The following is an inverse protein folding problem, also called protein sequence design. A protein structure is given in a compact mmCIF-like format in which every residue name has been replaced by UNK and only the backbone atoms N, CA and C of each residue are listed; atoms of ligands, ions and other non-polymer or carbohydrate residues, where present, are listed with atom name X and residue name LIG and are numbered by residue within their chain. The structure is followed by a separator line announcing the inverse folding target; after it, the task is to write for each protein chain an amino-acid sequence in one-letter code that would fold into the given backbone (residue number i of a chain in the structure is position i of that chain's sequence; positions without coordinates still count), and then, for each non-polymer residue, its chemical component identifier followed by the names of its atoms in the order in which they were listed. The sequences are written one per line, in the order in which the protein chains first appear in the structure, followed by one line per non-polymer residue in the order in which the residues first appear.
data_IF_387529110258
#
_entry.id   IF_387529110258
#
_cell.length_a   1.000
_cell.length_b   1.000
_cell.length_c   1.000
_cell.angle_alpha   90.00
_cell.angle_beta   90.00
_cell.angle_gamma   90.00
#
_symmetry.space_group_name_H-M   'P 1'
#
loop_
_entity.id
_entity.type
_entity.pdbx_description
1 polymer ?
#
# COMPACT_ATOMS: atom_id res chain seq x y z
N UNK A 1 -6.91 1.93 -11.80
CA UNK A 1 -6.24 1.80 -12.98
C UNK A 1 -7.33 -0.06 -13.39
N UNK A 2 -7.39 0.04 -14.76
CA UNK A 2 -7.43 -1.35 -15.92
C UNK A 2 -6.71 -2.51 -15.70
N UNK A 3 -7.09 -3.41 -15.52
CA UNK A 3 -6.48 -4.90 -15.40
C UNK A 3 -4.80 -5.17 -16.40
N UNK A 4 -5.83 -5.17 -17.80
CA UNK A 4 -3.90 -5.15 -18.49
C UNK A 4 -3.41 -4.18 -18.25
N UNK A 5 -3.58 -2.25 -17.88
CA UNK A 5 -2.93 -1.47 -17.72
C UNK A 5 -2.34 -2.00 -16.58
N UNK A 6 -2.56 -2.48 -15.69
CA UNK A 6 -2.04 -2.71 -14.52
C UNK A 6 -0.79 -3.59 -14.61
N UNK A 7 -1.20 -4.12 -15.69
CA UNK A 7 -0.19 -5.94 -15.68
C UNK A 7 1.02 -4.69 -16.65
N UNK A 8 0.87 -4.05 -17.25
CA UNK A 8 2.14 -2.89 -18.19
C UNK A 8 2.80 -2.06 -17.35
N UNK A 9 1.84 -1.49 -16.12
CA UNK A 9 3.19 -0.74 -15.74
C UNK A 9 3.51 -1.23 -14.63
N UNK A 10 3.07 -2.72 -13.98
CA UNK A 10 4.17 -3.46 -13.42
C UNK A 10 5.51 -3.71 -13.77
N UNK A 11 5.06 -4.12 -15.26
CA UNK A 11 6.04 -4.74 -16.49
C UNK A 11 7.45 -3.16 -16.58
N UNK A 12 6.71 -1.78 -16.79
CA UNK A 12 7.55 -0.71 -16.94
C UNK A 12 7.85 -0.67 -15.32
N UNK A 13 7.56 -0.44 -14.53
CA UNK A 13 8.34 -0.36 -12.89
C UNK A 13 9.47 -1.08 -13.05
N UNK A 14 9.50 -2.89 -13.87
CA UNK A 14 10.27 -3.50 -13.20
C UNK A 14 10.94 -3.54 -14.05
N UNK A 15 10.91 -2.69 -15.99
CA UNK A 15 11.84 -2.73 -16.83
C UNK A 15 11.86 -4.03 -18.05
N UNK A 16 10.85 -4.68 -17.98
CA UNK A 16 10.13 -6.13 -18.66
C UNK A 16 10.33 -5.30 -20.40
N UNK A 17 9.86 -4.13 -20.34
CA UNK A 17 9.43 -3.98 -21.41
C UNK A 17 10.58 -3.25 -22.78
N UNK A 18 10.34 -3.41 -24.01
CA UNK A 18 11.32 -2.73 -25.18
C UNK A 18 11.78 -1.41 -24.60
N UNK A 19 11.11 -0.22 -24.47
CA UNK A 19 11.50 1.12 -23.69
C UNK A 19 11.42 1.02 -22.89
N UNK A 20 13.40 1.22 -22.20
CA UNK A 20 13.15 0.87 -20.90
C UNK A 20 12.54 2.63 -19.94
N UNK A 21 11.82 2.17 -19.00
CA UNK A 21 11.50 3.17 -18.37
C UNK A 21 12.34 3.86 -17.40
N UNK A 22 13.30 4.65 -17.96
CA UNK A 22 14.12 5.35 -16.99
C UNK A 22 13.76 5.97 -15.67
N UNK A 23 12.61 6.12 -15.58
CA UNK A 23 12.08 6.96 -14.69
C UNK A 23 11.27 5.90 -13.64
N UNK A 24 11.03 4.67 -13.73
CA UNK A 24 10.06 3.76 -13.13
C UNK A 24 10.87 3.23 -11.75
N UNK A 25 10.24 2.41 -10.98
CA UNK A 25 10.99 2.15 -9.38
C UNK A 25 12.46 0.95 -10.06
N UNK A 26 12.10 0.35 -10.85
CA UNK A 26 13.91 0.22 -11.06
C UNK A 26 15.00 1.02 -12.08
N UNK A 27 14.23 1.61 -12.95
CA UNK A 27 14.70 2.92 -13.79
C UNK A 27 15.31 3.94 -12.90
N UNK A 28 15.22 4.19 -11.94
CA UNK A 28 15.64 5.53 -10.78
C UNK A 28 16.61 4.72 -10.35
N UNK A 29 16.83 3.63 -10.20
CA UNK A 29 18.05 2.75 -9.97
C UNK A 29 19.12 2.90 -10.33
N UNK A 30 19.20 2.79 -11.79
CA UNK A 30 19.96 2.44 -12.76
C UNK A 30 20.13 3.82 -14.40
N UNK A 31 20.61 4.96 -14.16
CA UNK A 31 21.54 5.32 -12.97
C UNK A 31 20.81 5.74 -12.04
N UNK A 32 21.21 6.09 -10.85
CA UNK A 32 20.73 5.97 -9.52
C UNK A 32 20.74 7.68 -9.84
N UNK A 33 19.56 8.04 -9.90
CA UNK A 33 18.63 9.77 -9.46
C UNK A 33 17.58 10.00 -8.51
N UNK A 34 17.58 9.22 -7.26
CA UNK A 34 16.99 9.27 -6.40
C UNK A 34 15.34 8.33 -6.16
N UNK A 35 15.44 7.50 -5.23
CA UNK A 35 14.01 7.23 -4.96
C UNK A 35 12.91 8.11 -5.32
N UNK A 36 11.39 7.62 -5.80
CA UNK A 36 10.55 8.26 -6.45
C UNK A 36 9.04 7.78 -5.42
N UNK A 37 8.85 8.35 -4.60
CA UNK A 37 7.08 7.91 -4.39
C UNK A 37 6.31 7.54 -4.71
N UNK A 38 6.38 8.32 -6.14
CA UNK A 38 5.18 8.49 -7.12
C UNK A 38 5.14 6.71 -7.63
N UNK A 39 6.58 6.50 -7.83
CA UNK A 39 6.85 5.22 -8.42
C UNK A 39 6.55 4.02 -7.60
N UNK A 40 6.33 4.27 -6.14
CA UNK A 40 6.07 3.38 -5.66
C UNK A 40 4.43 3.06 -5.27
N UNK A 41 3.81 4.48 -5.09
CA UNK A 41 2.42 4.19 -5.03
C UNK A 41 1.51 3.81 -6.34
N UNK A 42 2.36 4.13 -7.75
CA UNK A 42 1.93 3.45 -9.16
C UNK A 42 2.59 1.78 -8.71
N UNK A 43 3.44 1.45 -8.57
CA UNK A 43 3.26 -0.02 -8.30
C UNK A 43 2.07 -0.52 -7.13
N UNK A 44 1.99 -0.01 -6.13
CA UNK A 44 0.94 -0.48 -4.98
C UNK A 44 -0.29 -0.36 -5.78
N UNK A 45 -0.16 0.53 -6.72
CA UNK A 45 -1.76 0.54 -6.90
C UNK A 45 -2.06 -0.55 -8.61
N UNK A 46 -1.08 -0.96 -9.35
CA UNK A 46 -0.61 -1.84 -10.18
C UNK A 46 -1.45 -3.19 -9.71
N UNK A 47 -0.41 -3.25 -8.51
CA UNK A 47 -0.17 -4.96 -7.55
C UNK A 47 -1.71 -5.19 -6.95
N UNK A 48 -2.53 -3.56 -6.59
CA UNK A 48 -3.84 -4.02 -5.94
C UNK A 48 -5.03 -4.26 -7.05
N UNK A 49 -4.52 -3.72 -8.39
CA UNK A 49 -5.36 -3.95 -10.00
C UNK A 49 -5.26 -5.36 -9.97
N UNK A 50 -3.98 -5.89 -10.17
CA UNK A 50 -3.87 -7.12 -10.68
C UNK A 50 -4.14 -7.91 -9.48
N UNK A 51 -4.62 -7.89 -8.75
CA UNK A 51 -4.48 -8.68 -7.09
C UNK A 51 -6.15 -9.15 -7.16
N UNK A 52 -6.91 -8.43 -7.99
CA UNK A 52 -8.66 -8.56 -8.04
C UNK A 52 -8.45 -9.99 -8.83
N UNK A 53 -7.93 -10.46 -9.81
CA UNK A 53 -7.81 -11.59 -10.02
C UNK A 53 -7.40 -12.76 -9.89
N UNK A 54 -6.00 -12.30 -8.91
CA UNK A 54 -5.43 -13.88 -8.14
C UNK A 54 -5.97 -14.00 -6.87
N UNK A 55 -7.13 -13.70 -6.58
CA UNK A 55 -7.63 -14.10 -4.76
C UNK A 55 -8.35 -15.05 -5.52
N UNK A 56 -9.24 -15.17 -6.45
CA UNK A 56 -9.90 -16.24 -6.92
C UNK A 56 -9.73 -17.62 -7.80
N UNK A 57 -8.16 -17.13 -8.40
CA UNK A 57 -7.79 -18.20 -8.91
C UNK A 57 -6.58 -19.02 -8.63
N UNK A 58 -6.57 -20.16 -9.53
CA UNK A 58 -5.93 -21.32 -9.00
C UNK A 58 -4.69 -21.47 -9.83
N UNK A 59 -4.34 -20.36 -10.52
CA UNK A 59 -3.27 -20.50 -12.02
C UNK A 59 -3.01 -18.66 -11.94
N UNK A 60 -1.33 -18.24 -11.67
CA UNK A 60 -1.55 -16.65 -12.27
C UNK A 60 -0.61 -16.74 -13.06
N UNK A 61 -0.59 -15.70 -13.53
CA UNK A 61 -0.12 -15.26 -14.81
C UNK A 61 1.59 -15.10 -14.61
N UNK A 62 2.91 -15.62 -14.85
CA UNK A 62 3.78 -16.11 -14.62
C UNK A 62 4.73 -14.36 -14.84
N UNK A 63 3.96 -13.67 -15.54
CA UNK A 63 4.63 -12.20 -16.25
C UNK A 63 4.76 -11.26 -14.87
N UNK A 64 3.22 -11.18 -14.83
CA UNK A 64 2.92 -10.29 -13.54
C UNK A 64 3.98 -10.73 -12.04
N UNK A 65 4.12 -11.74 -12.02
CA UNK A 65 5.00 -12.86 -11.18
C UNK A 65 6.18 -12.30 -11.09
N UNK A 66 6.77 -12.23 -12.19
CA UNK A 66 7.67 -11.85 -12.57
C UNK A 66 8.10 -10.26 -12.73
N UNK A 67 7.34 -9.84 -12.96
CA UNK A 67 7.36 -8.02 -13.19
C UNK A 67 7.58 -7.97 -11.39
N UNK A 68 6.60 -8.38 -10.08
CA UNK A 68 6.99 -8.13 -8.67
C UNK A 68 8.09 -8.42 -8.36
N UNK A 69 8.76 -9.79 -8.85
CA UNK A 69 9.75 -9.87 -8.25
C UNK A 69 10.88 -9.48 -8.68
N UNK A 70 10.88 -9.30 -9.74
CA UNK A 70 11.97 -8.39 -10.63
C UNK A 70 12.25 -7.01 -9.84
N UNK A 71 11.04 -6.19 -9.41
CA UNK A 71 11.30 -4.76 -8.86
C UNK A 71 11.67 -5.38 -7.62
N UNK A 72 11.48 -6.31 -6.39
CA UNK A 72 11.48 -6.50 -4.73
C UNK A 72 13.40 -6.67 -4.91
N UNK A 73 13.47 -8.38 -5.82
CA UNK A 73 15.24 -8.50 -5.75
C UNK A 73 15.82 -7.61 -6.20
N UNK A 74 15.66 -6.96 -7.04
CA UNK A 74 16.59 -5.95 -7.91
C UNK A 74 16.72 -4.94 -7.11
N UNK A 75 15.46 -4.36 -6.94
CA UNK A 75 15.78 -2.91 -5.66
C UNK A 75 16.83 -3.86 -4.67
N UNK A 76 16.30 -4.68 -3.75
CA UNK A 76 17.27 -5.49 -2.56
C UNK A 76 18.78 -5.60 -2.95
N UNK A 77 18.93 -6.23 -3.99
CA UNK A 77 20.02 -6.85 -4.69
C UNK A 77 21.18 -5.02 -5.25
N UNK A 78 20.19 -4.10 -5.40
CA UNK A 78 21.20 -2.53 -5.92
C UNK A 78 21.63 -2.10 -5.11
N UNK A 79 20.04 -1.56 -4.22
CA UNK A 79 19.84 -0.39 -3.44
C UNK A 79 19.77 -0.52 -1.88
N UNK A 80 19.59 -2.14 -1.35
CA UNK A 80 19.49 -2.25 -0.09
C UNK A 80 20.62 -3.47 0.64
N UNK A 81 21.45 -4.44 0.11
CA UNK A 81 21.88 -5.48 0.70
C UNK A 81 23.52 -4.37 0.38
N UNK A 82 24.46 -4.66 1.65
CA UNK A 82 25.48 -4.02 1.74
C UNK A 82 26.57 -4.37 0.67
N UNK A 83 26.46 -5.22 0.15
CA UNK A 83 27.53 -5.47 -1.22
C UNK A 83 26.59 -5.08 -2.10
N UNK A 84 25.70 -4.20 -2.32
CA UNK A 84 24.39 -4.05 -3.43
C UNK A 84 25.35 -3.29 -3.88
N UNK A 85 24.90 -2.32 -5.73
CA UNK A 85 26.02 -1.71 -6.13
C UNK A 85 25.55 -0.11 -5.93
N UNK A 86 24.48 0.07 -5.33
CA UNK A 86 24.49 1.69 -4.67
C UNK A 86 24.60 1.86 -3.60
N UNK A 87 24.87 0.79 -2.72
CA UNK A 87 25.58 0.63 -1.35
C UNK A 87 26.99 0.71 -1.58
N UNK A 88 27.37 -0.20 -1.50
CA UNK A 88 29.04 0.04 -1.79
C UNK A 88 29.61 1.07 -2.86
N UNK A 89 29.11 1.81 -4.14
CA UNK A 89 29.07 2.99 -4.74
C UNK A 89 28.95 3.96 -4.09
N UNK A 90 28.49 4.36 -2.55
CA UNK A 90 27.82 5.61 -1.78
C UNK A 90 27.24 6.18 -2.59
N UNK A 91 26.65 5.72 -3.05
CA UNK A 91 25.45 6.40 -4.49
C UNK A 91 23.78 6.83 -3.38
N UNK A 92 23.51 5.57 -2.75
CA UNK A 92 22.35 6.03 -1.75
C UNK A 92 22.58 6.34 -0.35
N UNK A 93 21.31 6.91 -0.39
CA UNK A 93 21.75 7.81 1.20
C UNK A 93 21.20 6.58 1.58
N UNK A 94 21.50 6.71 2.83
CA UNK A 94 20.84 5.60 4.57
C UNK A 94 19.40 5.86 4.56
N UNK A 95 18.84 6.96 4.34
CA UNK A 95 17.20 7.17 4.41
C UNK A 95 16.75 6.68 3.01
N UNK A 96 16.91 6.31 2.13
CA UNK A 96 16.45 6.21 0.99
C UNK A 96 16.54 4.81 0.80
N UNK A 97 17.40 4.08 1.51
CA UNK A 97 18.37 2.48 1.36
C UNK A 97 17.09 2.08 2.70
N UNK A 98 16.95 3.04 3.47
CA UNK A 98 15.42 2.54 4.85
C UNK A 98 14.18 2.46 3.85
N UNK A 99 14.14 3.42 3.41
CA UNK A 99 12.90 3.42 2.47
C UNK A 99 12.31 2.51 1.99
N UNK A 100 13.53 2.75 0.70
CA UNK A 100 13.44 1.56 -0.44
C UNK A 100 13.18 0.29 0.19
N UNK A 101 14.26 -0.18 1.59
CA UNK A 101 13.43 -1.63 1.92
C UNK A 101 11.97 -1.88 2.49
N UNK A 102 11.68 -0.33 3.48
CA UNK A 102 10.13 -0.49 3.81
C UNK A 102 9.12 -1.03 2.41
N UNK A 103 9.99 0.14 1.18
CA UNK A 103 8.18 -0.46 -0.20
C UNK A 103 8.46 -1.26 -0.40
N UNK A 104 9.82 -2.32 -0.71
CA UNK A 104 9.66 -3.59 -1.15
C UNK A 104 9.23 -4.54 -0.15
N UNK A 105 9.64 -4.49 1.06
CA UNK A 105 8.48 -5.08 2.33
C UNK A 105 7.28 -5.13 2.30
N UNK A 106 6.57 -3.95 1.59
CA UNK A 106 5.41 -3.28 1.88
C UNK A 106 4.71 -4.43 0.54
N UNK A 107 5.16 -4.47 -0.91
CA UNK A 107 5.11 -5.05 -2.04
C UNK A 107 5.20 -6.54 -1.91
N UNK A 108 6.15 -6.70 -1.33
CA UNK A 108 6.53 -8.53 -1.33
C UNK A 108 5.25 -9.32 -0.02
N UNK A 109 4.78 -8.40 1.24
CA UNK A 109 3.47 -8.37 1.65
C UNK A 109 2.88 -8.72 1.31
N UNK A 110 1.95 -7.55 0.09
CA UNK A 110 0.81 -7.35 -0.28
C UNK A 110 0.87 -8.66 -1.13
N UNK A 111 1.84 -9.07 -1.88
CA UNK A 111 2.11 -9.96 -3.25
C UNK A 111 1.75 -11.42 -2.46
N UNK A 112 2.55 -11.36 -1.30
CA UNK A 112 2.11 -13.04 -0.46
C UNK A 112 0.73 -12.74 -0.27
N UNK A 113 -0.08 -11.98 0.47
CA UNK A 113 -1.20 -11.84 0.72
C UNK A 113 -2.29 -12.36 -0.40
N UNK A 114 -2.23 -11.88 -1.49
CA UNK A 114 -2.54 -12.07 -2.73
C UNK A 114 -2.50 -13.25 -2.79
N UNK A 115 -1.32 -13.86 -3.32
CA UNK A 115 -1.17 -15.14 -3.77
C UNK A 115 -1.94 -16.35 -2.51
N UNK A 116 -2.32 -16.06 -1.56
CA UNK A 116 -2.66 -16.77 -0.32
C UNK A 116 -4.12 -16.44 -0.68
N UNK A 117 -5.10 -15.82 -1.71
CA UNK A 117 -6.27 -15.79 -1.78
C UNK A 117 -6.89 -14.77 -1.20
N UNK A 118 -6.24 -13.95 -0.42
CA UNK A 118 -6.42 -12.68 0.00
C UNK A 118 -7.21 -11.55 -0.84
N UNK A 119 -8.54 -10.60 -0.64
CA UNK A 119 -8.76 -9.68 -1.56
C UNK A 119 -8.10 -8.41 -0.95
N UNK A 120 -7.92 -8.04 -2.28
CA UNK A 120 -7.08 -6.64 -2.61
C UNK A 120 -7.45 -5.55 -0.94
N UNK A 121 -8.52 -5.71 -0.66
CA UNK A 121 -8.40 -4.34 0.89
C UNK A 121 -8.25 -5.38 2.07
N UNK A 122 -8.20 -6.52 2.13
CA UNK A 122 -7.02 -7.51 2.93
C UNK A 122 -5.76 -7.05 3.20
N UNK A 123 -5.00 -7.08 2.15
CA UNK A 123 -3.36 -7.04 1.92
C UNK A 123 -3.26 -5.56 2.14
N UNK A 124 -4.15 -4.33 2.08
CA UNK A 124 -3.07 -3.18 2.71
C UNK A 124 -3.03 -2.25 3.32
N UNK A 125 -3.08 -3.17 4.65
CA UNK A 125 -2.10 -3.11 6.12
C UNK A 125 -1.05 -2.45 6.17
N UNK A 126 -0.01 -2.73 6.07
CA UNK A 126 1.60 -2.27 5.56
C UNK A 126 1.56 -1.16 4.55
N UNK A 127 0.79 -0.71 3.72
CA UNK A 127 0.26 0.65 3.18
C UNK A 127 -0.20 1.56 3.55
N UNK A 128 -1.39 1.62 5.00
CA UNK A 128 -2.13 1.79 5.57
C UNK A 128 -0.94 2.28 6.70
N UNK A 129 -0.22 1.72 6.73
CA UNK A 129 1.07 2.09 7.78
C UNK A 129 1.67 3.24 7.90
N UNK A 130 2.20 2.68 6.34
CA UNK A 130 2.81 3.98 5.04
C UNK A 130 2.41 5.24 5.19
N UNK A 131 0.93 5.08 5.00
CA UNK A 131 0.32 6.44 4.70
C UNK A 131 -0.13 7.05 6.14
N UNK A 132 -0.47 6.03 6.68
CA UNK A 132 -0.69 7.01 8.09
C UNK A 132 0.70 7.91 8.74
N UNK A 133 2.31 7.31 8.27
CA UNK A 133 2.81 8.25 8.51
C UNK A 133 3.78 9.37 7.51
N UNK A 134 3.62 9.05 6.76
CA UNK A 134 4.51 9.56 5.46
C UNK A 134 3.09 10.92 4.70
N UNK A 135 1.82 10.16 4.63
CA UNK A 135 0.86 10.50 4.01
C UNK A 135 0.64 9.93 2.63
N UNK A 136 -0.18 10.45 1.80
CA UNK A 136 -0.67 9.76 0.30
C UNK A 136 0.41 10.64 -0.90
N UNK A 137 0.91 10.15 -1.95
CA UNK A 137 1.11 11.03 -3.41
C UNK A 137 0.09 11.35 -3.93
N UNK A 138 0.52 11.75 -4.97
CA UNK A 138 -0.68 12.75 -5.63
C UNK A 138 -1.79 11.83 -5.88
N UNK A 139 -2.13 10.79 -5.73
CA UNK A 139 -3.00 9.45 -6.71
C UNK A 139 -3.80 8.64 -5.08
N UNK A 140 -4.72 9.29 -4.56
CA UNK A 140 -5.49 8.08 -3.58
C UNK A 140 -6.55 7.67 -4.18
N UNK A 141 -7.03 7.97 -5.78
CA UNK A 141 -8.38 7.68 -5.98
C UNK A 141 -8.29 5.76 -6.08
N UNK A 142 -7.57 5.45 -6.27
CA UNK A 142 -7.48 3.80 -6.34
C UNK A 142 -7.53 3.02 -4.52
N UNK A 143 -7.49 4.12 -3.53
CA UNK A 143 -6.75 3.51 -2.63
C UNK A 143 -8.03 3.68 -1.46
N UNK A 144 -8.69 5.03 -1.52
CA UNK A 144 -9.95 5.27 -1.01
C UNK A 144 -10.89 4.02 -0.75
N UNK A 145 -11.30 3.50 -1.77
CA UNK A 145 -12.37 2.62 -2.03
C UNK A 145 -12.01 1.31 -1.38
N UNK A 146 -10.48 0.33 -1.29
CA UNK A 146 -10.08 -0.28 -0.68
C UNK A 146 -9.84 -0.29 0.87
N UNK A 147 -9.43 0.76 1.10
CA UNK A 147 -9.96 1.41 2.74
C UNK A 147 -11.38 1.37 3.24
N UNK A 148 -12.24 1.63 2.75
CA UNK A 148 -13.25 1.41 2.99
C UNK A 148 -14.13 0.33 3.05
N UNK A 149 -13.88 -0.51 1.93
CA UNK A 149 -13.74 -2.69 2.31
C UNK A 149 -13.43 -2.79 3.06
N UNK A 150 -11.87 -2.54 3.84
CA UNK A 150 -11.15 -2.91 4.45
C UNK A 150 -11.59 -2.32 5.72
N UNK A 151 -12.17 -1.16 6.22
CA UNK A 151 -13.03 -0.85 7.50
C UNK A 151 -14.43 -1.50 7.61
N UNK A 152 -15.43 -1.75 6.80
CA UNK A 152 -16.06 -2.76 6.02
C UNK A 152 -16.20 -4.22 7.05
N UNK A 153 -15.10 -4.95 6.09
CA UNK A 153 -15.26 -6.17 6.59
C UNK A 153 -13.51 -6.71 7.47
N UNK A 154 -13.12 -5.80 8.11
CA UNK A 154 -12.75 -5.71 9.37
C UNK A 154 -13.38 -6.17 10.51
N UNK A 155 -13.27 -7.63 11.00
CA UNK A 155 -13.43 -8.67 12.26
C UNK A 155 -12.98 -8.10 13.51
N UNK A 156 -11.55 -7.80 13.72
CA UNK A 156 -11.02 -7.88 14.54
C UNK A 156 -9.89 -6.16 14.08
N UNK A 157 -10.27 -5.99 15.54
CA UNK A 157 -9.94 -3.86 15.89
C UNK A 157 -8.02 -3.80 16.06
N UNK A 158 -7.30 -4.57 15.59
CA UNK A 158 -6.19 -4.50 15.82
C UNK A 158 -5.85 -3.61 14.32
N UNK A 159 -6.39 -3.75 13.32
CA UNK A 159 -5.80 -3.49 12.35
C UNK A 159 -6.87 -2.20 11.74
N UNK A 160 -8.03 -1.82 12.51
CA UNK A 160 -8.64 -0.47 12.33
C UNK A 160 -7.85 0.42 12.55
N UNK A 161 -7.11 0.16 13.61
CA UNK A 161 -6.32 1.68 14.26
C UNK A 161 -5.87 2.30 13.28
N UNK A 162 -5.04 1.09 12.58
CA UNK A 162 -4.03 1.95 11.33
C UNK A 162 -4.96 2.13 10.21
N UNK A 163 -6.52 1.71 9.77
CA UNK A 163 -6.96 2.16 8.48
C UNK A 163 -7.51 3.32 8.95
N UNK A 164 -7.98 3.53 10.34
CA UNK A 164 -8.44 4.98 10.71
C UNK A 164 -6.99 6.01 10.60
N UNK A 165 -5.97 5.71 11.35
CA UNK A 165 -5.19 6.91 11.34
C UNK A 165 -4.41 7.36 9.86
N UNK A 166 -4.59 6.27 8.68
CA UNK A 166 -4.63 6.36 7.25
C UNK A 166 -5.71 7.64 6.66
N UNK A 167 -6.87 7.28 7.06
CA UNK A 167 -7.64 7.66 7.00
C UNK A 167 -7.47 9.09 7.70
N UNK A 168 -7.45 9.44 8.78
CA UNK A 168 -6.92 10.65 9.45
C UNK A 168 -6.08 11.64 8.37
N UNK A 169 -5.04 10.82 7.83
CA UNK A 169 -4.01 11.23 7.33
C UNK A 169 -4.82 12.04 5.61
N UNK A 170 -5.70 10.93 5.43
CA UNK A 170 -6.41 11.97 3.74
C UNK A 170 -7.37 12.62 4.26
N UNK A 171 -7.57 13.01 5.05
CA UNK A 171 -8.34 13.96 5.19
C UNK A 171 -10.12 13.54 4.74
N UNK A 172 -10.31 15.17 3.93
CA UNK A 172 -11.58 15.82 3.08
C UNK A 172 -11.63 14.78 1.74
N UNK A 173 -10.30 13.84 1.42
CA UNK A 173 -10.14 13.27 0.62
C UNK A 173 -10.70 11.57 0.88
N UNK A 174 -11.11 11.21 2.13
CA UNK A 174 -11.55 10.48 2.16
C UNK A 174 -13.23 10.22 2.23
N UNK A 175 -13.55 10.99 2.03
CA UNK A 175 -15.25 11.54 2.13
C UNK A 175 -15.96 10.28 1.57
N UNK A 176 -15.58 9.59 0.59
CA UNK A 176 -15.97 8.65 -0.09
C UNK A 176 -16.30 7.55 0.38
N UNK A 177 -15.91 7.10 2.01
CA UNK A 177 -16.13 5.99 2.93
C UNK A 177 -16.08 6.55 4.13
N UNK A 178 -16.99 7.60 4.73
CA UNK A 178 -17.68 8.19 5.23
C UNK A 178 -18.70 7.45 5.86
N UNK A 179 -19.60 6.82 4.88
CA UNK A 179 -20.87 5.65 5.58
C UNK A 179 -19.96 4.86 6.05
N UNK A 180 -18.72 4.15 5.45
CA UNK A 180 -18.26 2.61 5.95
C UNK A 180 -17.56 3.28 7.65
N UNK A 181 -17.29 4.33 7.39
CA UNK A 181 -16.87 4.73 9.06
C UNK A 181 -17.89 4.69 9.77
N UNK A 182 -19.57 5.42 9.64
CA UNK A 182 -20.49 5.41 10.21
C UNK A 182 -21.03 4.09 10.43
N UNK A 183 -20.77 3.21 9.67
CA UNK A 183 -21.08 1.44 9.70
C UNK A 183 -20.47 1.01 10.70
N UNK A 184 -18.93 0.95 10.91
CA UNK A 184 -18.04 0.89 11.71
C UNK A 184 -18.33 1.19 13.31
N UNK A 185 -18.74 2.50 13.36
CA UNK A 185 -19.09 2.97 14.42
C UNK A 185 -20.17 2.62 15.51
N UNK A 186 -21.04 1.58 14.85
CA UNK A 186 -22.20 0.86 14.64
C UNK A 186 -21.69 -0.42 15.49
N UNK A 187 -20.57 -1.19 15.34
CA UNK A 187 -20.26 -2.40 15.58
C UNK A 187 -20.12 -2.39 17.24
N UNK A 188 -20.19 -3.89 17.76
CA UNK A 188 -20.18 -4.26 19.05
C UNK A 188 -18.37 -4.72 18.81
N UNK A 189 -17.48 -4.18 19.58
CA UNK A 189 -15.93 -4.23 19.66
C UNK A 189 -15.65 -4.92 21.08
N UNK A 190 -15.55 -6.41 20.89
CA UNK A 190 -15.62 -7.09 22.13
C UNK A 190 -14.10 -7.95 21.95
N UNK A 191 -13.16 -7.81 21.06
CA UNK A 191 -12.05 -8.53 20.64
C UNK A 191 -11.05 -8.61 21.90
N UNK A 192 -11.12 -7.95 22.71
CA UNK A 192 -10.19 -8.38 24.04
C UNK A 192 -10.78 -7.51 25.46
N UNK A 193 -10.49 -8.00 26.53
CA UNK A 193 -11.21 -7.68 27.73
C UNK A 193 -9.84 -6.92 28.71
N UNK A 194 -10.52 -5.70 28.96
CA UNK A 194 -11.81 -5.11 29.15
C UNK A 194 -12.94 -4.57 28.07
N UNK A 195 -13.95 -5.30 27.47
CA UNK A 195 -14.68 -4.89 26.56
C UNK A 195 -15.04 -3.36 26.48
N UNK A 196 -15.37 -3.18 27.44
CA UNK A 196 -15.84 -1.30 27.43
C UNK A 196 -14.26 -0.74 26.93
N UNK A 197 -12.97 -0.86 27.13
CA UNK A 197 -12.42 -0.49 26.75
C UNK A 197 -11.46 -0.67 25.41
N UNK A 198 -11.75 -1.80 24.74
CA UNK A 198 -11.54 -1.97 23.48
C UNK A 198 -12.82 -1.49 22.78
N UNK A 199 -14.16 -0.97 23.21
CA UNK A 199 -14.94 -0.45 22.52
C UNK A 199 -14.45 1.44 22.30
N UNK A 200 -14.48 1.70 23.86
CA UNK A 200 -13.73 3.05 23.74
C UNK A 200 -12.74 3.32 22.90
N UNK A 201 -11.63 2.40 22.77
CA UNK A 201 -10.44 2.43 22.08
C UNK A 201 -10.73 2.33 20.49
N UNK A 202 -11.66 1.51 19.88
CA UNK A 202 -11.95 1.37 18.35
C UNK A 202 -12.63 2.59 18.24
N UNK A 203 -13.52 3.17 18.99
CA UNK A 203 -14.58 4.57 18.82
C UNK A 203 -13.51 5.61 18.90
N UNK A 204 -12.88 5.63 19.66
CA UNK A 204 -11.66 6.94 19.59
C UNK A 204 -11.04 7.04 18.03
N UNK A 205 -10.53 5.81 17.58
CA UNK A 205 -10.22 5.59 16.14
C UNK A 205 -10.80 6.49 15.49
N UNK A 206 -12.61 5.66 15.10
CA UNK A 206 -13.35 5.83 14.09
C UNK A 206 -13.75 7.34 14.38
N UNK A 207 -13.94 8.07 15.52
CA UNK A 207 -14.45 9.52 15.65
C UNK A 207 -13.37 10.40 15.20
N UNK A 208 -12.02 10.37 15.57
CA UNK A 208 -10.78 10.95 14.73
C UNK A 208 -10.75 11.12 13.38
N UNK A 209 -10.95 9.59 12.62
CA UNK A 209 -11.25 9.51 11.29
C UNK A 209 -12.33 10.24 10.64
N UNK A 210 -13.33 10.52 11.61
CA UNK A 210 -14.41 10.99 10.90
C UNK A 210 -14.25 12.41 11.13
N UNK A 211 -14.10 12.91 12.40
CA UNK A 211 -13.57 14.22 12.24
C UNK A 211 -12.78 14.89 11.51
N UNK A 212 -11.60 14.23 10.97
CA UNK A 212 -10.84 14.71 9.95
C UNK A 212 -11.50 14.85 8.46
N UNK A 213 -12.43 14.06 7.81
CA UNK A 213 -13.45 14.16 6.74
C UNK A 213 -13.97 15.32 6.94
N UNK A 214 -14.50 15.55 8.30
CA UNK A 214 -15.59 16.89 8.16
C UNK A 214 -14.74 18.18 8.33
N UNK A 215 -13.92 18.44 8.54
CA UNK A 215 -12.95 19.31 8.86
C UNK A 215 -12.89 20.64 7.95
N UNK A 216 -13.28 20.36 6.57
CA UNK A 216 -13.48 21.43 5.44
C UNK A 216 -14.66 22.48 5.80
N UNK A 217 -14.31 23.37 6.48
CA UNK A 217 -14.74 25.16 6.68
C UNK A 217 -13.80 25.66 7.57
N UNK A 218 -12.96 26.11 6.71
CA UNK A 218 -12.58 27.79 6.73
C UNK A 218 -11.10 27.99 6.02
#
# INVERSE_FOLDING_TARGET
MVHEDAKIELARHAGIVNEYYEDGFIGCLRPYSGIRVDNFHSVVESLLSVGVDFAPATTIECCTTEAVYRITVTARRWGVDDDGMLVRSNLISPDDRRQLLRWITIIETMMLDLLAGHQPHETIHGYCEYVAECGWGENAAFFVPLLGSAIETDEFGDRLQVHCAAVTRLGAKAIAIYDSLVLARQRKWEWYEPHEQCAAEMLGYIDRALASIGTTQT
#
